data_IF_356540166867
#
_entry.id   IF_356540166867
#
_cell.length_a   1.000
_cell.length_b   1.000
_cell.length_c   1.000
_cell.angle_alpha   90.00
_cell.angle_beta   90.00
_cell.angle_gamma   90.00
#
_symmetry.space_group_name_H-M   'P 1'
#
loop_
_entity.id
_entity.type
_entity.pdbx_description
1 polymer ?
#
# COMPACT_ATOMS: atom_id res chain seq x y z
N UNK A 1 -26.07 -24.77 -9.99
CA UNK A 1 -26.16 -23.30 -9.85
C UNK A 1 -25.35 -22.24 -8.81
N UNK A 2 -25.49 -22.61 -7.56
CA UNK A 2 -24.97 -21.67 -6.58
C UNK A 2 -24.23 -21.63 -6.42
N UNK A 3 -23.16 -22.95 -6.16
CA UNK A 3 -21.82 -23.47 -5.99
C UNK A 3 -21.09 -22.48 -6.80
N UNK A 4 -21.18 -22.08 -7.94
CA UNK A 4 -20.48 -21.46 -9.27
C UNK A 4 -20.62 -19.95 -8.68
N UNK A 5 -21.57 -19.32 -8.55
CA UNK A 5 -21.90 -17.77 -8.02
C UNK A 5 -20.83 -18.09 -6.82
N UNK A 6 -20.81 -19.05 -5.78
CA UNK A 6 -20.32 -18.78 -4.51
C UNK A 6 -18.80 -18.76 -4.96
N UNK A 7 -18.41 -19.45 -5.66
CA UNK A 7 -16.72 -20.06 -6.01
C UNK A 7 -16.59 -18.50 -6.49
N UNK A 8 -17.22 -17.54 -7.93
CA UNK A 8 -16.87 -16.65 -8.27
C UNK A 8 -16.86 -15.74 -7.87
N UNK A 9 -17.57 -15.26 -6.22
CA UNK A 9 -17.69 -14.25 -5.20
C UNK A 9 -16.48 -14.28 -4.54
N UNK A 10 -15.97 -15.77 -4.02
CA UNK A 10 -15.06 -16.06 -3.43
C UNK A 10 -13.45 -15.08 -4.39
N UNK A 11 -13.47 -16.02 -5.33
CA UNK A 11 -12.43 -15.50 -5.94
C UNK A 11 -12.26 -13.95 -6.26
N UNK A 12 -13.41 -13.50 -6.63
CA UNK A 12 -12.92 -11.89 -6.69
C UNK A 12 -12.74 -11.45 -5.57
N UNK A 13 -13.09 -11.86 -4.12
CA UNK A 13 -12.57 -11.19 -2.72
C UNK A 13 -11.30 -11.21 -3.02
N UNK A 14 -10.87 -12.72 -3.09
CA UNK A 14 -9.39 -12.57 -3.05
C UNK A 14 -8.65 -11.72 -3.85
N UNK A 15 -9.26 -10.89 -5.04
CA UNK A 15 -8.26 -10.41 -6.20
C UNK A 15 -8.37 -8.83 -5.50
N UNK A 16 -9.64 -8.64 -4.79
CA UNK A 16 -9.78 -7.45 -3.57
C UNK A 16 -9.03 -7.17 -2.90
N UNK A 17 -8.69 -8.69 -2.15
CA UNK A 17 -8.05 -8.18 -0.99
C UNK A 17 -6.44 -8.25 -1.38
N UNK A 18 -5.96 -8.77 -2.46
CA UNK A 18 -4.66 -8.70 -3.29
C UNK A 18 -4.48 -6.99 -3.54
N UNK A 19 -5.60 -6.76 -3.83
CA UNK A 19 -5.30 -5.13 -4.20
C UNK A 19 -5.13 -4.52 -3.17
N UNK A 20 -5.46 -4.05 -1.93
CA UNK A 20 -5.14 -4.32 -1.01
C UNK A 20 -4.29 -4.09 -0.46
N UNK A 21 -3.65 -5.32 -0.63
CA UNK A 21 -1.97 -5.48 -0.21
C UNK A 21 -0.86 -4.76 -1.31
N UNK A 22 -1.28 -4.11 -2.13
CA UNK A 22 -0.43 -3.52 -3.48
C UNK A 22 -0.13 -4.25 -4.46
N UNK A 23 -0.65 -5.16 -4.59
CA UNK A 23 -0.54 -6.32 -5.83
C UNK A 23 -1.84 -6.56 -6.58
N UNK A 24 -1.17 -7.15 -7.68
CA UNK A 24 -2.46 -7.00 -9.10
C UNK A 24 -3.51 -7.54 -8.62
N UNK A 25 -4.97 -6.67 -8.06
CA UNK A 25 -6.06 -7.80 -8.08
C UNK A 25 -6.84 -8.82 -9.35
N UNK A 26 -6.33 -8.48 -10.18
CA UNK A 26 -6.86 -9.53 -11.87
C UNK A 26 -6.04 -10.28 -11.46
N UNK A 27 -4.69 -10.25 -11.66
CA UNK A 27 -3.68 -11.71 -11.68
C UNK A 27 -4.11 -12.84 -10.44
N UNK A 28 -4.25 -12.03 -9.25
CA UNK A 28 -5.06 -13.33 -8.01
C UNK A 28 -6.35 -13.34 -8.25
N UNK A 29 -7.11 -12.96 -8.43
CA UNK A 29 -8.37 -13.02 -9.24
C UNK A 29 -8.27 -14.38 -9.99
N UNK A 30 -7.43 -14.32 -11.87
CA UNK A 30 -7.30 -15.44 -12.60
C UNK A 30 -6.50 -16.45 -11.86
N UNK A 31 -5.96 -16.69 -10.40
CA UNK A 31 -4.97 -17.65 -9.90
C UNK A 31 -5.68 -18.35 -8.87
N UNK A 32 -6.99 -17.18 -8.15
CA UNK A 32 -7.75 -18.17 -7.35
C UNK A 32 -9.33 -18.21 -8.67
N UNK A 33 -9.55 -18.10 -9.23
CA UNK A 33 -10.66 -18.70 -10.73
C UNK A 33 -10.46 -20.54 -11.00
N UNK A 34 -8.52 -20.10 -11.42
CA UNK A 34 -7.96 -21.18 -12.21
C UNK A 34 -7.54 -22.38 -10.91
N UNK A 35 -7.07 -22.06 -9.63
CA UNK A 35 -6.27 -23.23 -9.30
C UNK A 35 -7.75 -23.24 -7.73
N UNK A 36 -8.23 -22.71 -7.26
CA UNK A 36 -9.19 -22.45 -6.24
C UNK A 36 -9.04 -21.03 -5.39
N UNK A 37 -10.18 -20.64 -4.61
CA UNK A 37 -10.00 -19.41 -3.77
C UNK A 37 -9.71 -19.63 -2.83
N UNK A 38 -9.40 -20.98 -2.18
CA UNK A 38 -8.78 -21.33 -0.92
C UNK A 38 -7.09 -21.64 -0.94
N UNK A 39 -6.76 -21.87 -2.30
CA UNK A 39 -5.26 -22.16 -3.00
C UNK A 39 -4.85 -20.12 -3.14
N UNK A 40 -5.97 -19.53 -3.95
CA UNK A 40 -5.54 -18.00 -4.17
C UNK A 40 -5.62 -17.30 -3.11
N UNK A 41 -6.09 -17.66 -1.72
CA UNK A 41 -6.45 -17.18 -0.60
C UNK A 41 -4.70 -17.25 0.47
N UNK A 42 -4.71 -18.24 0.15
CA UNK A 42 -3.25 -18.55 0.96
C UNK A 42 -2.15 -18.14 0.54
N UNK A 43 -1.93 -18.16 -1.34
CA UNK A 43 -0.85 -17.39 -1.67
C UNK A 43 -1.33 -15.73 -1.72
N UNK A 44 -2.23 -15.23 -1.43
CA UNK A 44 -1.99 -13.57 -0.96
C UNK A 44 -2.02 -13.82 0.27
N UNK A 45 -2.28 -14.86 1.30
CA UNK A 45 -1.96 -14.25 2.44
C UNK A 45 -0.52 -14.57 2.79
N UNK A 46 0.45 -15.39 2.52
CA UNK A 46 2.02 -15.65 2.38
C UNK A 46 2.96 -14.28 1.89
N UNK A 47 2.22 -13.66 1.05
CA UNK A 47 2.73 -12.48 0.15
C UNK A 47 2.93 -11.55 1.35
N UNK A 48 3.89 -10.70 1.02
CA UNK A 48 4.65 -9.01 2.03
C UNK A 48 3.71 -8.33 0.65
N UNK A 49 3.21 -7.50 1.76
CA UNK A 49 2.54 -6.19 1.14
C UNK A 49 3.50 -5.54 0.10
N UNK A 50 3.52 -4.77 -0.90
CA UNK A 50 4.35 -4.81 -1.65
C UNK A 50 3.70 -3.26 -2.78
N UNK A 51 4.94 -2.74 -3.33
CA UNK A 51 4.53 -1.34 -4.22
C UNK A 51 3.91 -0.08 -2.38
N UNK A 52 3.42 0.68 -2.91
CA UNK A 52 2.44 1.95 -2.09
C UNK A 52 1.80 1.70 -0.94
N UNK A 53 1.43 0.28 -0.50
CA UNK A 53 0.90 -0.12 0.58
C UNK A 53 2.14 -0.97 1.28
N UNK A 54 3.53 -1.09 1.01
CA UNK A 54 4.53 -1.31 1.74
C UNK A 54 5.45 0.10 2.25
N UNK A 55 5.26 1.20 2.01
CA UNK A 55 5.81 1.96 1.61
C UNK A 55 5.31 2.66 3.24
N UNK A 56 5.87 3.25 4.35
CA UNK A 56 5.74 4.41 5.35
C UNK A 56 5.08 5.27 5.52
N UNK A 57 3.75 5.24 5.88
CA UNK A 57 2.42 6.40 6.33
C UNK A 57 2.68 7.37 6.97
N UNK A 58 2.33 8.41 6.92
CA UNK A 58 2.55 9.58 7.95
C UNK A 58 1.15 9.16 8.96
N UNK A 59 1.40 10.23 9.76
CA UNK A 59 0.07 10.27 11.08
C UNK A 59 -1.70 10.25 10.55
N UNK A 60 -1.51 10.84 8.99
CA UNK A 60 -3.01 10.94 8.18
C UNK A 60 -2.78 9.60 7.48
N UNK A 61 -2.33 8.42 7.21
CA UNK A 61 -2.07 7.42 6.63
C UNK A 61 -1.75 8.21 4.92
N UNK A 62 -0.82 8.96 4.86
CA UNK A 62 -0.67 9.39 3.29
C UNK A 62 0.68 8.30 3.00
N UNK A 63 1.68 7.74 2.40
CA UNK A 63 2.55 7.64 2.10
C UNK A 63 3.73 8.40 2.65
N UNK A 64 4.84 8.43 2.35
CA UNK A 64 5.75 8.96 2.71
C UNK A 64 6.63 8.75 1.41
N UNK A 65 6.69 9.83 0.52
CA UNK A 65 7.33 9.69 -0.67
C UNK A 65 8.59 10.58 -0.91
N UNK A 66 9.77 10.36 -1.35
CA UNK A 66 10.11 11.70 -1.52
C UNK A 66 10.15 13.04 -1.85
N UNK A 67 8.78 12.91 -2.68
CA UNK A 67 7.89 13.62 -3.26
C UNK A 67 6.82 14.98 -1.90
N UNK A 68 6.39 13.84 -1.27
CA UNK A 68 5.58 15.22 -0.13
C UNK A 68 6.56 14.92 1.06
N UNK A 69 7.77 14.42 1.49
CA UNK A 69 8.81 14.63 2.82
C UNK A 69 10.45 14.57 2.19
N UNK A 70 10.72 15.31 2.58
CA UNK A 70 12.47 16.00 2.81
C UNK A 70 12.74 16.07 3.99
N UNK A 71 14.69 15.80 3.75
CA UNK A 71 14.85 16.20 5.25
C UNK A 71 15.48 17.36 5.60
N UNK A 72 15.47 17.33 6.70
CA UNK A 72 15.79 19.13 7.11
C UNK A 72 17.21 18.74 7.21
N UNK A 73 17.70 19.82 6.62
CA UNK A 73 18.97 20.13 6.45
C UNK A 73 20.05 20.33 7.47
N UNK A 74 19.61 20.71 8.71
CA UNK A 74 19.96 21.18 10.03
C UNK A 74 19.79 19.80 10.74
N UNK A 75 18.37 19.44 11.14
CA UNK A 75 18.04 18.28 11.81
C UNK A 75 18.39 17.06 11.16
N UNK A 76 18.37 16.78 9.89
CA UNK A 76 17.97 15.96 9.37
C UNK A 76 16.62 14.94 9.22
N UNK A 77 15.72 15.28 10.49
CA UNK A 77 14.29 14.89 10.40
C UNK A 77 13.76 14.73 9.31
N UNK A 78 12.63 14.25 9.52
CA UNK A 78 11.81 14.06 8.25
C UNK A 78 10.96 15.09 8.27
N UNK A 79 10.46 16.31 7.48
CA UNK A 79 9.93 17.20 7.15
C UNK A 79 8.83 17.02 5.79
N UNK A 80 7.73 17.55 6.04
CA UNK A 80 7.39 17.97 4.58
C UNK A 80 7.93 18.67 3.71
N UNK A 81 7.59 18.51 2.73
CA UNK A 81 8.61 19.02 1.27
C UNK A 81 8.17 20.62 1.60
N UNK A 82 6.89 20.93 1.51
CA UNK A 82 6.19 22.16 1.71
C UNK A 82 6.13 22.65 2.79
N UNK A 83 7.18 22.44 4.37
CA UNK A 83 7.55 23.05 5.34
C UNK A 83 8.35 24.48 4.97
N UNK A 84 7.44 25.34 5.67
CA UNK A 84 8.63 26.76 5.48
C UNK A 84 9.38 26.55 6.61
N UNK A 85 9.07 26.14 7.94
CA UNK A 85 9.60 25.74 9.45
C UNK A 85 9.94 24.32 9.76
N UNK A 86 10.70 23.78 9.84
CA UNK A 86 10.94 22.46 11.00
C UNK A 86 10.29 22.20 12.20
N UNK A 87 9.75 21.21 12.49
CA UNK A 87 8.63 21.21 13.37
C UNK A 87 9.99 20.39 14.30
N UNK A 88 11.08 20.15 14.46
CA UNK A 88 11.95 19.71 15.36
C UNK A 88 12.91 20.47 15.66
N UNK A 89 13.63 21.40 15.05
CA UNK A 89 14.75 21.94 15.66
C UNK A 89 14.28 23.73 15.21
N UNK A 90 13.05 23.77 14.34
CA UNK A 90 12.96 25.37 14.26
C UNK A 90 13.69 26.16 13.05
N UNK A 91 14.23 25.32 12.18
CA UNK A 91 15.18 26.25 11.43
C UNK A 91 14.27 26.57 9.94
N UNK A 92 14.52 27.57 9.77
CA UNK A 92 13.71 27.96 8.50
C UNK A 92 14.22 27.01 7.20
N UNK A 93 13.18 26.62 6.38
CA UNK A 93 13.24 26.05 5.27
C UNK A 93 12.65 26.36 4.56
N UNK A 94 13.43 26.29 2.50
CA UNK A 94 12.83 26.65 1.40
C UNK A 94 11.61 26.07 1.24
N UNK A 95 10.62 25.52 0.83
CA UNK A 95 9.68 24.77 0.22
C UNK A 95 9.91 24.57 -1.19
N UNK A 96 10.09 23.16 -1.66
CA UNK A 96 10.45 22.58 -2.56
C UNK A 96 9.73 22.11 -3.44
#
# INVERSE_FOLDING_TARGET
>A
MELFLGWLVLSVLVGVWASKKGRSGFGAFLIACLLSPLIGAIIVALMAPGGVAAMPKDEFGNPITPETHVKCPDCRELVRRDARKCKHCGASLIPQ
#
